data_IF_063410746025
#
_entry.id   IF_063410746025
#
_cell.length_a   1.000
_cell.length_b   1.000
_cell.length_c   1.000
_cell.angle_alpha   90.00
_cell.angle_beta   90.00
_cell.angle_gamma   90.00
#
_symmetry.space_group_name_H-M   'P 1'
#
loop_
_entity.id
_entity.type
_entity.pdbx_description
1 polymer ?
#
# COMPACT_ATOMS: atom_id res chain seq x y z
N UNK A 1 -14.00 1.45 -4.30
CA UNK A 1 -14.81 2.23 -5.39
C UNK A 1 -15.54 2.36 -4.48
N UNK A 2 -16.25 4.22 -4.16
CA UNK A 2 -17.22 4.63 -2.98
C UNK A 2 -18.73 4.05 -3.35
N UNK A 3 -19.36 3.88 -2.56
CA UNK A 3 -20.59 3.20 -2.55
C UNK A 3 -21.50 4.21 -3.54
N UNK A 4 -21.21 5.24 -3.67
CA UNK A 4 -22.34 6.63 -3.90
C UNK A 4 -21.39 6.86 -5.82
N UNK A 5 -20.65 5.52 -6.40
CA UNK A 5 -19.83 6.19 -7.35
C UNK A 5 -21.08 5.85 -8.21
N UNK A 6 -21.20 6.87 -9.23
CA UNK A 6 -21.93 6.99 -10.25
C UNK A 6 -21.41 6.71 -11.67
N UNK A 7 -20.20 6.60 -12.17
CA UNK A 7 -19.19 6.09 -12.94
C UNK A 7 -18.56 5.40 -12.51
N UNK A 8 -18.93 3.87 -12.39
CA UNK A 8 -18.22 2.86 -12.16
C UNK A 8 -17.29 2.08 -13.32
N UNK A 9 -17.01 2.44 -14.77
CA UNK A 9 -16.36 2.18 -15.73
C UNK A 9 -14.94 2.85 -15.25
N UNK A 10 -15.30 4.19 -15.04
CA UNK A 10 -14.03 4.91 -14.79
C UNK A 10 -13.55 4.78 -13.44
N UNK A 11 -14.03 3.90 -12.65
CA UNK A 11 -13.51 4.43 -11.55
C UNK A 11 -12.35 2.76 -11.44
N UNK A 12 -13.40 1.86 -12.34
CA UNK A 12 -12.39 0.66 -13.10
C UNK A 12 -11.13 1.22 -13.31
N UNK A 13 -11.03 1.67 -14.26
CA UNK A 13 -10.19 2.53 -15.65
C UNK A 13 -8.63 3.27 -14.49
N UNK A 14 -9.25 3.77 -13.36
CA UNK A 14 -8.47 4.30 -12.95
C UNK A 14 -7.60 3.06 -12.07
N UNK A 15 -8.27 2.80 -11.53
CA UNK A 15 -7.45 1.60 -10.30
C UNK A 15 -6.46 0.74 -11.09
N UNK A 16 -7.10 0.24 -12.68
CA UNK A 16 -6.58 -0.14 -13.49
C UNK A 16 -4.91 0.59 -14.06
N UNK A 17 -5.34 1.82 -14.38
CA UNK A 17 -4.09 3.13 -14.18
C UNK A 17 -2.92 2.90 -13.15
N UNK A 18 -3.62 3.18 -11.99
CA UNK A 18 -2.91 3.01 -10.82
C UNK A 18 -1.68 2.11 -10.60
N UNK A 19 -2.34 0.44 -11.19
CA UNK A 19 -1.67 -0.52 -11.16
C UNK A 19 -1.19 -0.99 -12.53
N UNK A 20 -0.95 0.17 -13.74
CA UNK A 20 -0.50 -0.55 -14.60
C UNK A 20 1.40 -0.43 -14.29
N UNK A 21 2.46 -0.97 -15.59
CA UNK A 21 4.20 -0.72 -15.01
C UNK A 21 4.44 0.53 -15.04
N UNK A 22 3.85 1.26 -16.01
CA UNK A 22 4.33 2.79 -15.86
C UNK A 22 4.49 3.35 -15.00
N UNK A 23 2.90 3.68 -14.30
CA UNK A 23 2.00 4.39 -13.18
C UNK A 23 2.81 3.64 -12.23
N UNK A 24 2.86 2.65 -11.71
CA UNK A 24 3.54 2.00 -10.72
C UNK A 24 5.08 2.44 -10.90
N UNK A 25 5.81 2.51 -12.01
CA UNK A 25 7.55 2.78 -11.73
C UNK A 25 7.61 4.16 -11.70
N UNK A 26 6.46 5.24 -11.96
CA UNK A 26 6.46 6.95 -11.67
C UNK A 26 5.94 7.25 -10.18
N UNK A 27 4.69 6.64 -10.04
CA UNK A 27 4.11 7.00 -8.30
C UNK A 27 5.42 6.33 -7.69
N UNK A 28 5.93 4.96 -7.60
CA UNK A 28 7.11 4.49 -6.41
C UNK A 28 7.95 5.58 -6.28
N UNK A 29 8.43 5.98 -7.86
CA UNK A 29 10.07 6.68 -7.77
C UNK A 29 9.90 7.97 -6.72
N UNK A 30 8.14 9.08 -7.21
CA UNK A 30 8.22 10.23 -6.78
C UNK A 30 7.55 10.40 -5.02
N UNK A 31 7.09 9.53 -4.82
CA UNK A 31 6.74 8.63 -3.13
C UNK A 31 7.67 8.44 -2.48
N UNK A 32 8.60 7.69 -2.59
CA UNK A 32 9.60 6.50 -2.10
C UNK A 32 9.03 5.39 -1.95
N UNK A 33 8.39 4.88 -2.58
CA UNK A 33 7.61 3.70 -2.11
C UNK A 33 8.04 2.41 -2.77
N UNK A 34 8.11 1.03 -2.20
CA UNK A 34 8.11 -0.09 -3.32
C UNK A 34 6.76 -0.05 -4.05
N UNK A 35 6.80 -0.74 -5.15
CA UNK A 35 6.03 -1.25 -6.21
C UNK A 35 5.31 -2.46 -5.86
N UNK A 36 4.25 -2.58 -6.07
CA UNK A 36 3.24 -3.41 -5.50
C UNK A 36 2.78 -4.56 -6.77
N UNK A 37 3.32 -3.91 -8.72
CA UNK A 37 3.69 -5.22 -9.04
C UNK A 37 4.78 -5.52 -9.45
N UNK A 38 4.62 -7.01 -9.83
CA UNK A 38 6.15 -7.75 -10.18
C UNK A 38 6.91 -7.13 -10.95
N UNK A 39 8.12 -7.23 -11.07
CA UNK A 39 8.97 -6.80 -12.16
C UNK A 39 9.49 -5.32 -12.13
N UNK A 40 9.05 -4.08 -11.45
CA UNK A 40 9.57 -3.32 -11.00
C UNK A 40 10.51 -3.17 -10.31
N UNK A 41 11.60 -2.43 -10.39
CA UNK A 41 12.57 -1.95 -9.37
C UNK A 41 12.41 -0.65 -8.54
N UNK A 42 12.55 -1.53 -7.32
CA UNK A 42 12.53 0.20 -6.23
C UNK A 42 13.13 1.32 -6.93
N UNK A 43 12.66 2.34 -6.07
CA UNK A 43 13.38 3.81 -6.38
C UNK A 43 15.21 3.24 -5.81
N UNK A 44 15.76 4.82 -6.46
CA UNK A 44 17.28 4.30 -6.46
C UNK A 44 17.45 4.97 -4.42
N UNK A 45 16.28 5.54 -3.75
CA UNK A 45 16.22 5.90 -2.87
C UNK A 45 16.62 4.91 -2.02
N UNK A 46 15.71 3.62 -2.38
CA UNK A 46 15.23 2.66 -1.33
C UNK A 46 16.26 1.36 -1.79
N UNK A 47 17.19 1.66 -2.93
CA UNK A 47 18.08 -0.04 -3.37
C UNK A 47 19.19 0.11 -2.23
N UNK A 48 19.72 1.26 -1.73
CA UNK A 48 20.78 0.70 -0.50
C UNK A 48 20.17 0.16 0.98
N UNK A 49 18.86 -0.48 1.21
CA UNK A 49 17.82 -0.98 2.01
C UNK A 49 18.37 -2.65 1.60
N UNK A 50 18.21 -2.74 0.79
CA UNK A 50 18.82 -4.69 -0.26
C UNK A 50 17.06 -4.60 -0.24
N UNK A 51 17.60 -6.02 -0.56
CA UNK A 51 16.02 -7.33 -0.66
C UNK A 51 15.87 -7.59 1.12
N UNK A 52 14.57 -7.39 1.11
CA UNK A 52 14.11 -7.85 2.52
C UNK A 52 12.77 -8.94 2.07
N UNK A 53 12.31 -9.55 3.21
CA UNK A 53 11.03 -10.76 2.85
C UNK A 53 10.25 -9.63 3.67
N UNK A 54 8.93 -9.43 3.16
CA UNK A 54 7.69 -8.85 3.34
C UNK A 54 7.01 -10.06 4.27
N UNK A 55 6.21 -9.44 5.43
CA UNK A 55 5.44 -10.70 5.79
C UNK A 55 3.99 -10.48 5.49
N UNK A 56 3.51 -11.94 5.21
CA UNK A 56 2.39 -12.47 3.95
C UNK A 56 1.19 -12.46 4.45
N UNK A 57 1.07 -11.95 6.33
CA UNK A 57 -0.56 -11.77 6.55
C UNK A 57 -1.19 -10.99 5.31
N UNK A 58 -2.59 -11.18 5.52
CA UNK A 58 -3.18 -10.04 5.22
C UNK A 58 -3.28 -8.45 5.75
N UNK A 59 -3.14 -7.77 4.83
CA UNK A 59 -3.47 -6.42 5.75
C UNK A 59 -4.83 -5.94 6.49
N UNK A 60 -5.80 -6.89 5.80
CA UNK A 60 -7.20 -6.82 6.31
C UNK A 60 -7.31 -6.96 7.88
N UNK A 61 -6.69 -8.32 8.48
CA UNK A 61 -6.08 -8.89 9.63
C UNK A 61 -5.76 -7.44 10.28
N UNK A 62 -5.12 -6.45 10.32
CA UNK A 62 -4.73 -5.54 10.18
C UNK A 62 -5.69 -4.28 11.44
N UNK A 63 -6.47 -4.51 10.13
CA UNK A 63 -7.80 -3.68 10.13
C UNK A 63 -8.79 -4.31 11.38
N UNK A 64 -8.56 -5.02 11.45
CA UNK A 64 -9.92 -6.23 11.76
C UNK A 64 -8.98 -6.02 13.48
N UNK A 65 -7.87 -6.12 13.74
CA UNK A 65 -7.52 -6.07 15.10
C UNK A 65 -7.05 -4.53 15.17
N UNK A 66 -7.50 -3.22 15.16
CA UNK A 66 -6.92 -2.14 14.86
C UNK A 66 -7.87 -1.90 16.32
N UNK A 67 -8.76 -1.98 16.69
CA UNK A 67 -9.23 -1.24 18.11
C UNK A 67 -8.94 -2.12 19.13
N UNK A 68 -8.26 -3.40 19.04
CA UNK A 68 -7.44 -3.86 19.80
C UNK A 68 -6.15 -3.84 20.11
N UNK A 69 -5.39 -3.30 19.14
CA UNK A 69 -4.08 -3.01 19.43
C UNK A 69 -4.47 -1.18 19.91
N UNK A 70 -4.75 -0.35 19.32
CA UNK A 70 -4.81 0.45 19.95
C UNK A 70 -5.02 1.25 21.73
N UNK A 71 -6.08 -0.08 22.40
CA UNK A 71 -6.67 -0.29 23.83
C UNK A 71 -5.09 -0.96 24.11
N UNK A 72 -4.54 -1.98 23.50
CA UNK A 72 -3.55 -2.79 24.34
C UNK A 72 -2.40 -1.30 24.17
N UNK A 73 -2.36 -0.61 23.45
CA UNK A 73 -0.88 1.19 23.61
C UNK A 73 -1.79 1.99 24.40
N UNK A 74 -2.74 2.20 24.79
CA UNK A 74 -3.48 3.44 25.55
C UNK A 74 -3.30 2.42 26.96
N UNK A 75 -3.15 0.90 27.23
CA UNK A 75 -3.24 0.41 28.48
C UNK A 75 -1.52 0.35 28.69
N UNK A 76 -0.75 0.16 28.01
CA UNK A 76 0.88 0.07 27.93
C UNK A 76 1.15 2.08 28.13
N UNK A 77 0.58 2.84 28.25
CA UNK A 77 1.14 4.11 28.45
C UNK A 77 1.89 4.71 27.17
N UNK A 78 1.52 3.95 26.02
CA UNK A 78 2.18 4.68 24.70
C UNK A 78 1.60 6.28 24.28
N UNK A 79 2.08 7.44 24.47
CA UNK A 79 1.69 8.66 23.98
C UNK A 79 2.15 8.82 22.41
#
# INVERSE_FOLDING_TARGET
>A
MTASAKNKRNVRRLVEFLTDHESQQWYADINNEYPVVEGIAPPKSLQPFGEFKADTISLSALGENNRLAVELMDKAGWK
#
